data_IF_064985799745
#
_entry.id   IF_064985799745
#
_cell.length_a   1.000
_cell.length_b   1.000
_cell.length_c   1.000
_cell.angle_alpha   90.00
_cell.angle_beta   90.00
_cell.angle_gamma   90.00
#
_symmetry.space_group_name_H-M   'P 1'
#
loop_
_entity.id
_entity.type
_entity.pdbx_description
1 polymer ?
#
# COMPACT_ATOMS: atom_id res chain seq x y z
N UNK A 1 -21.55 57.41 -28.30
CA UNK A 1 -22.18 56.26 -28.55
C UNK A 1 -20.53 55.42 -28.69
N UNK A 2 -20.46 55.39 -27.25
CA UNK A 2 -19.12 54.30 -26.80
C UNK A 2 -18.85 52.89 -27.11
N UNK A 3 -18.48 51.95 -28.22
CA UNK A 3 -18.55 51.20 -28.85
C UNK A 3 -17.51 50.29 -27.42
N UNK A 4 -18.03 49.32 -26.67
CA UNK A 4 -17.78 48.73 -25.91
C UNK A 4 -17.04 47.53 -26.83
N UNK A 5 -15.93 47.23 -27.00
CA UNK A 5 -15.25 46.30 -27.42
C UNK A 5 -15.08 44.49 -26.35
N UNK A 6 -16.21 44.05 -26.34
CA UNK A 6 -15.92 42.56 -25.51
C UNK A 6 -14.98 41.68 -26.42
N UNK A 7 -13.68 41.36 -25.27
CA UNK A 7 -12.95 40.70 -25.97
C UNK A 7 -13.23 39.15 -25.20
N UNK A 8 -13.53 38.10 -25.90
CA UNK A 8 -13.82 37.18 -26.16
C UNK A 8 -12.27 35.97 -25.31
N UNK A 9 -11.80 36.07 -24.68
CA UNK A 9 -10.69 35.41 -24.19
C UNK A 9 -10.99 33.80 -24.39
N UNK A 10 -10.92 33.35 -25.22
CA UNK A 10 -11.12 31.83 -25.53
C UNK A 10 -10.08 30.88 -25.36
N UNK A 11 -10.11 30.44 -23.58
CA UNK A 11 -9.30 30.02 -23.24
C UNK A 11 -8.74 28.21 -23.48
N UNK A 12 -8.01 27.89 -24.90
CA UNK A 12 -7.92 26.79 -25.63
C UNK A 12 -7.22 25.93 -23.93
N UNK A 13 -8.13 25.48 -23.42
CA UNK A 13 -7.48 24.30 -22.57
C UNK A 13 -7.01 23.25 -23.40
N UNK A 14 -5.35 23.19 -23.52
CA UNK A 14 -4.53 22.32 -24.47
C UNK A 14 -5.10 21.12 -23.41
N UNK A 15 -5.71 19.93 -23.64
CA UNK A 15 -6.01 18.60 -22.74
C UNK A 15 -4.38 18.06 -23.14
N UNK A 16 -3.32 17.89 -22.25
CA UNK A 16 -2.48 16.83 -22.83
C UNK A 16 -3.04 15.49 -22.93
N UNK A 17 -2.87 15.15 -23.70
CA UNK A 17 -3.39 13.77 -24.19
C UNK A 17 -2.29 12.40 -22.59
N UNK A 18 -3.27 12.25 -21.99
CA UNK A 18 -2.46 10.62 -21.41
C UNK A 18 -1.52 10.19 -22.24
N UNK A 19 -0.74 9.96 -21.42
CA UNK A 19 0.76 8.75 -22.37
C UNK A 19 0.51 7.67 -21.66
N UNK A 20 1.15 6.41 -22.68
CA UNK A 20 1.65 5.14 -22.14
C UNK A 20 2.83 4.88 -22.73
N UNK A 21 3.75 4.51 -21.47
CA UNK A 21 4.94 4.31 -21.20
C UNK A 21 5.37 3.11 -20.98
N UNK A 22 5.37 1.84 -21.70
CA UNK A 22 5.68 0.51 -21.56
C UNK A 22 7.28 0.06 -21.60
N UNK A 23 7.86 -0.79 -20.65
CA UNK A 23 8.69 -1.33 -19.85
C UNK A 23 8.80 -2.65 -20.26
N UNK A 24 9.68 -3.38 -21.03
CA UNK A 24 9.89 -4.58 -20.53
C UNK A 24 11.34 -5.12 -19.56
N UNK A 25 11.10 -6.48 -19.19
CA UNK A 25 12.10 -6.66 -17.74
C UNK A 25 13.62 -5.86 -18.32
N UNK A 26 13.95 -5.78 -19.69
CA UNK A 26 15.69 -5.47 -19.72
C UNK A 26 15.65 -3.77 -19.39
N UNK A 27 14.54 -3.36 -19.01
CA UNK A 27 14.20 -1.70 -19.22
C UNK A 27 14.07 -0.82 -17.97
N UNK A 28 14.06 -1.96 -17.13
CA UNK A 28 14.33 -1.59 -15.67
C UNK A 28 14.90 -0.09 -15.09
N UNK A 29 16.18 0.29 -15.85
CA UNK A 29 16.63 1.48 -15.05
C UNK A 29 15.75 2.64 -15.55
N UNK A 30 15.20 2.68 -17.03
CA UNK A 30 14.66 4.01 -17.56
C UNK A 30 13.40 4.03 -17.23
N UNK A 31 12.71 2.64 -16.22
CA UNK A 31 11.16 2.51 -16.10
C UNK A 31 11.75 3.65 -14.38
N UNK A 32 12.92 2.83 -13.92
CA UNK A 32 13.18 4.00 -12.39
C UNK A 32 13.21 5.23 -12.63
N UNK A 33 14.17 5.72 -13.35
CA UNK A 33 14.06 6.90 -13.71
C UNK A 33 13.31 8.15 -13.98
N UNK A 34 12.01 7.22 -15.19
CA UNK A 34 10.82 7.86 -15.18
C UNK A 34 9.67 7.95 -14.45
N UNK A 35 9.93 6.82 -13.48
CA UNK A 35 8.48 6.61 -12.19
C UNK A 35 9.47 7.74 -10.65
N UNK A 36 10.83 7.57 -10.97
CA UNK A 36 11.35 8.57 -9.65
C UNK A 36 11.38 9.99 -10.22
N UNK A 37 11.18 10.28 -11.23
CA UNK A 37 11.27 11.69 -12.11
C UNK A 37 10.38 13.03 -11.46
N UNK A 38 9.36 12.52 -11.59
CA UNK A 38 8.09 13.51 -10.93
C UNK A 38 7.57 13.91 -12.15
N UNK A 39 7.91 13.67 -13.10
CA UNK A 39 7.29 14.49 -14.49
C UNK A 39 6.33 13.88 -14.76
N UNK A 40 5.81 13.12 -14.43
CA UNK A 40 4.51 12.29 -14.94
C UNK A 40 3.41 12.90 -14.95
N UNK A 41 2.27 12.69 -16.23
CA UNK A 41 1.11 14.08 -16.21
C UNK A 41 -0.09 13.35 -15.78
N UNK A 42 -0.89 14.13 -15.15
CA UNK A 42 -2.43 13.92 -14.42
C UNK A 42 -2.86 12.65 -15.65
N UNK A 43 -3.37 11.26 -15.73
CA UNK A 43 -3.31 10.40 -16.18
C UNK A 43 -2.40 9.61 -16.92
N UNK A 44 -1.57 9.51 -17.36
CA UNK A 44 -0.17 9.03 -17.31
C UNK A 44 0.05 7.50 -17.01
N UNK A 45 -0.04 6.75 -17.56
CA UNK A 45 0.60 5.15 -17.03
C UNK A 45 2.32 4.60 -17.76
N UNK A 46 2.64 4.01 -16.78
CA UNK A 46 3.78 3.17 -16.91
C UNK A 46 2.86 1.77 -16.93
N UNK A 47 3.54 1.27 -18.16
CA UNK A 47 2.86 -0.43 -18.05
C UNK A 47 4.23 -1.10 -18.02
N UNK A 48 3.98 -2.22 -17.54
CA UNK A 48 4.99 -3.32 -17.14
C UNK A 48 4.54 -4.15 -18.22
N UNK A 49 5.75 -4.98 -18.96
CA UNK A 49 5.31 -5.71 -20.11
C UNK A 49 5.16 -6.78 -19.24
N UNK A 50 4.66 -8.19 -19.74
CA UNK A 50 4.60 -9.66 -19.26
C UNK A 50 6.13 -9.83 -19.38
N UNK A 51 6.72 -10.87 -17.90
CA UNK A 51 8.14 -11.37 -17.35
C UNK A 51 8.26 -10.97 -16.11
N UNK A 52 9.68 -11.20 -15.72
CA UNK A 52 10.30 -11.17 -14.27
C UNK A 52 11.63 -9.88 -14.53
N UNK A 53 10.72 -9.33 -13.06
CA UNK A 53 11.65 -7.89 -13.00
C UNK A 53 12.32 -8.41 -11.68
N UNK A 54 13.51 -8.75 -11.37
CA UNK A 54 14.27 -9.25 -11.02
C UNK A 54 15.33 -7.95 -9.71
N UNK A 55 14.98 -7.75 -8.48
CA UNK A 55 16.09 -7.36 -7.68
C UNK A 55 15.82 -5.69 -8.22
N UNK A 56 14.97 -5.28 -8.16
CA UNK A 56 14.51 -3.66 -8.47
C UNK A 56 14.79 -3.03 -7.55
N UNK A 57 15.42 -3.81 -6.46
CA UNK A 57 16.31 -2.64 -5.01
C UNK A 57 15.48 -0.99 -4.89
N UNK A 58 15.72 -0.36 -4.64
CA UNK A 58 15.41 0.48 -3.90
C UNK A 58 14.64 1.49 -5.57
N UNK A 59 13.61 1.96 -5.35
CA UNK A 59 12.71 2.49 -6.72
C UNK A 59 11.41 3.52 -6.10
N UNK A 60 11.43 4.73 -6.95
CA UNK A 60 10.49 5.53 -6.28
C UNK A 60 9.24 5.56 -7.28
N UNK A 61 8.11 6.06 -6.78
CA UNK A 61 7.02 5.95 -7.65
C UNK A 61 6.56 7.01 -7.11
N UNK A 62 6.53 8.24 -8.03
CA UNK A 62 5.85 9.87 -7.51
C UNK A 62 5.66 10.59 -8.39
N UNK A 63 4.98 11.24 -8.43
CA UNK A 63 4.23 12.19 -9.27
C UNK A 63 3.24 12.88 -8.31
N UNK A 64 2.44 13.59 -9.34
CA UNK A 64 1.17 15.15 -8.93
C UNK A 64 0.12 14.46 -9.76
N UNK A 65 -0.38 13.48 -9.76
CA UNK A 65 -2.32 13.00 -9.96
C UNK A 65 -3.12 13.92 -9.89
N UNK A 66 -4.12 13.72 -10.43
CA UNK A 66 -5.31 14.10 -10.00
C UNK A 66 -6.60 13.20 -9.53
N UNK A 67 -7.82 13.83 -8.82
CA UNK A 67 -9.16 13.47 -9.05
C UNK A 67 -9.49 13.23 -10.30
N UNK A 68 -9.86 11.37 -10.35
CA UNK A 68 -10.42 11.26 -11.79
C UNK A 68 -8.97 10.89 -12.49
N UNK A 69 -7.78 11.04 -12.51
CA UNK A 69 -7.04 10.48 -13.56
C UNK A 69 -5.44 10.69 -13.00
N UNK A 70 -5.65 9.51 -12.31
CA UNK A 70 -4.53 9.39 -11.47
C UNK A 70 -3.10 9.21 -12.13
N UNK A 71 -2.03 8.89 -12.15
CA UNK A 71 -1.34 8.35 -12.64
C UNK A 71 -0.83 7.03 -11.87
N UNK A 72 -0.72 6.24 -13.40
CA UNK A 72 -0.93 4.46 -13.02
C UNK A 72 0.22 4.12 -13.40
N UNK A 73 0.68 3.09 -12.34
CA UNK A 73 1.63 1.87 -12.62
C UNK A 73 1.31 0.79 -12.57
N UNK A 74 0.94 -0.06 -13.48
CA UNK A 74 0.45 -1.48 -13.81
C UNK A 74 1.00 -2.15 -14.59
N UNK A 75 0.88 -3.50 -14.61
CA UNK A 75 0.94 -4.65 -15.53
C UNK A 75 0.14 -4.65 -16.75
N UNK A 76 0.64 -4.74 -18.01
CA UNK A 76 0.12 -5.18 -18.95
C UNK A 76 -1.14 -6.08 -19.17
N UNK A 77 -1.20 -6.94 -18.78
CA UNK A 77 -1.30 -8.07 -18.23
C UNK A 77 -1.60 -8.66 -16.68
N UNK A 78 -2.76 -8.65 -16.12
CA UNK A 78 -3.06 -8.51 -14.39
C UNK A 78 -2.07 -10.07 -13.78
N UNK A 79 -0.87 -10.12 -13.00
CA UNK A 79 -0.91 -10.91 -12.44
C UNK A 79 1.01 -11.34 -13.74
N UNK A 80 1.16 -11.42 -14.69
CA UNK A 80 2.42 -11.05 -15.35
C UNK A 80 3.42 -10.53 -15.56
N UNK A 81 3.13 -9.59 -14.99
CA UNK A 81 4.33 -8.67 -14.45
C UNK A 81 4.65 -9.02 -13.26
N UNK A 82 5.41 -10.08 -13.01
CA UNK A 82 6.24 -10.44 -12.17
C UNK A 82 7.62 -9.59 -10.88
N UNK A 83 7.53 -9.20 -9.46
CA UNK A 83 8.53 -8.31 -9.18
C UNK A 83 8.86 -9.03 -8.14
N UNK A 84 10.16 -9.69 -8.09
CA UNK A 84 11.08 -10.38 -7.00
C UNK A 84 12.42 -10.43 -6.71
N UNK A 85 12.66 -10.96 -5.54
CA UNK A 85 14.10 -10.35 -4.79
C UNK A 85 13.80 -9.12 -4.44
N UNK A 86 15.30 -8.51 -4.00
CA UNK A 86 15.14 -7.20 -3.12
C UNK A 86 14.73 -6.37 -3.86
N UNK A 87 13.43 -5.65 -2.87
CA UNK A 87 12.75 -4.43 -3.31
C UNK A 87 12.37 -3.54 -2.26
N UNK A 88 12.69 -2.27 -2.49
CA UNK A 88 12.28 -0.75 -1.65
C UNK A 88 11.31 -0.07 -1.98
N UNK A 89 10.19 0.01 -2.51
CA UNK A 89 9.22 0.08 -3.49
C UNK A 89 8.95 1.71 -2.64
N UNK A 90 9.02 2.88 -2.73
CA UNK A 90 8.79 4.24 -2.17
C UNK A 90 7.81 4.83 -2.57
N UNK A 91 6.37 5.09 -2.55
CA UNK A 91 5.63 5.83 -2.97
C UNK A 91 4.87 7.10 -2.22
N UNK A 92 5.02 8.48 -3.35
CA UNK A 92 4.72 9.73 -2.37
C UNK A 92 4.19 10.33 -3.96
N UNK A 93 3.38 11.41 -3.28
CA UNK A 93 2.80 12.52 -3.67
C UNK A 93 0.87 12.30 -4.07
N UNK A 94 0.69 12.63 -4.92
CA UNK A 94 -0.70 12.47 -4.88
C UNK A 94 -1.36 12.05 -5.94
N UNK A 95 -2.45 11.04 -5.80
CA UNK A 95 -3.48 10.29 -6.91
C UNK A 95 -2.25 9.32 -7.80
N UNK A 96 -1.46 8.96 -6.68
CA UNK A 96 -0.72 7.51 -7.93
C UNK A 96 -1.88 6.19 -7.45
N UNK A 97 -1.64 5.44 -8.90
CA UNK A 97 -2.53 4.18 -8.53
C UNK A 97 -1.50 3.31 -8.78
N UNK A 98 -1.30 2.27 -8.18
CA UNK A 98 -0.68 0.78 -8.45
C UNK A 98 -1.42 -0.09 -8.65
N UNK A 99 -1.10 -0.80 -9.45
CA UNK A 99 -2.54 -1.76 -9.91
C UNK A 99 -2.20 -3.31 -11.08
N UNK A 100 -2.63 -4.25 -10.58
CA UNK A 100 -2.62 -5.77 -11.43
C UNK A 100 -1.26 -6.29 -10.96
N UNK A 101 -0.25 -5.60 -10.08
CA UNK A 101 1.37 -6.46 -9.86
C UNK A 101 1.44 -7.61 -9.38
N UNK A 102 2.17 -8.28 -9.81
CA UNK A 102 2.53 -9.85 -8.86
C UNK A 102 3.54 -9.38 -8.02
N UNK A 103 3.83 -9.33 -6.64
CA UNK A 103 4.92 -9.38 -5.55
C UNK A 103 5.24 -10.78 -5.44
N UNK A 104 5.79 -11.42 -5.85
CA UNK A 104 6.25 -12.63 -6.03
C UNK A 104 7.55 -13.12 -5.47
N UNK A 105 8.35 -13.85 -4.24
CA UNK A 105 9.59 -13.67 -3.69
C UNK A 105 10.07 -12.91 -3.82
N UNK A 106 9.93 -11.29 -3.58
CA UNK A 106 9.94 -10.31 -3.26
C UNK A 106 10.60 -10.32 -1.37
N UNK A 107 11.59 -8.99 -1.71
CA UNK A 107 11.68 -8.97 0.09
C UNK A 107 12.37 -7.79 0.16
N UNK A 108 11.99 -7.18 1.84
CA UNK A 108 12.45 -5.95 1.73
C UNK A 108 13.86 -5.48 1.63
N UNK A 109 14.26 -4.38 1.52
CA UNK A 109 15.58 -3.68 1.95
C UNK A 109 15.19 -2.86 2.35
N UNK A 110 15.74 -2.83 3.62
CA UNK A 110 14.87 -2.00 5.40
C UNK A 110 13.96 -2.51 5.92
N UNK A 111 13.29 -1.78 6.20
CA UNK A 111 11.79 -2.26 7.20
C UNK A 111 10.82 -2.40 6.42
N UNK A 112 10.28 -1.83 5.59
CA UNK A 112 9.07 -1.83 4.61
C UNK A 112 9.33 -1.99 3.31
N UNK A 113 8.95 -3.38 2.86
CA UNK A 113 8.91 -3.29 1.27
C UNK A 113 8.44 -2.38 0.48
N UNK A 114 7.10 -2.09 0.59
CA UNK A 114 5.99 -1.11 -0.19
C UNK A 114 5.38 0.22 1.32
N UNK A 115 6.39 1.11 0.93
CA UNK A 115 6.34 2.28 1.72
C UNK A 115 5.53 3.50 0.99
N UNK A 116 4.48 4.22 1.41
CA UNK A 116 3.71 5.23 1.22
C UNK A 116 4.47 6.46 1.35
N UNK A 117 5.70 6.10 1.60
CA UNK A 117 6.80 7.78 1.84
C UNK A 117 7.85 7.35 1.09
N UNK A 118 8.47 8.80 0.61
CA UNK A 118 9.36 8.78 0.33
C UNK A 118 10.81 9.38 1.34
N UNK A 119 11.13 10.50 1.06
CA UNK A 119 11.79 11.11 2.45
C UNK A 119 11.35 11.14 3.65
N UNK A 120 11.50 11.68 4.66
CA UNK A 120 11.00 12.03 6.23
C UNK A 120 10.36 12.94 5.72
N UNK A 121 8.99 13.30 5.87
CA UNK A 121 7.89 13.80 6.08
C UNK A 121 7.20 14.01 4.73
N UNK A 122 7.48 13.19 3.59
CA UNK A 122 6.39 13.62 2.14
C UNK A 122 6.09 12.42 2.20
N UNK A 123 4.55 12.15 2.43
CA UNK A 123 4.05 11.25 2.28
C UNK A 123 2.96 11.26 0.90
N UNK A 124 2.22 9.84 0.74
CA UNK A 124 1.32 9.40 -0.30
C UNK A 124 -0.08 10.50 0.30
N UNK A 125 -0.49 10.65 -0.88
CA UNK A 125 -1.73 11.05 -0.46
C UNK A 125 -2.67 10.97 -1.54
N UNK A 126 -4.53 10.87 -1.22
CA UNK A 126 -5.31 9.79 -1.75
C UNK A 126 -4.55 9.03 -3.11
N UNK A 127 -3.84 7.99 -2.70
CA UNK A 127 -2.99 6.72 -3.75
C UNK A 127 -3.78 6.11 -3.28
N UNK A 128 -3.67 4.81 -4.32
CA UNK A 128 -4.08 3.47 -4.24
C UNK A 128 -3.41 2.49 -4.71
N UNK A 129 -3.59 1.48 -4.33
CA UNK A 129 -2.80 -0.39 -4.46
C UNK A 129 -4.15 -1.38 -4.67
N UNK A 130 -4.18 -1.35 -6.06
CA UNK A 130 -5.27 -2.20 -5.98
C UNK A 130 -4.88 -3.46 -7.24
N UNK A 131 -5.76 -4.62 -6.81
CA UNK A 131 -5.88 -5.76 -7.74
C UNK A 131 -4.08 -5.76 -7.64
N UNK A 132 -3.63 -6.06 -7.06
CA UNK A 132 -1.70 -6.30 -6.35
C UNK A 132 -2.43 -7.76 -6.13
N UNK A 133 -1.16 -8.92 -5.93
CA UNK A 133 -0.79 -9.71 -5.22
C UNK A 133 0.58 -9.99 -4.86
N UNK A 134 0.75 -10.06 -3.37
CA UNK A 134 1.68 -10.07 -2.63
C UNK A 134 2.38 -11.52 -1.91
N UNK A 135 2.69 -12.09 -2.63
CA UNK A 135 3.22 -13.80 -2.05
C UNK A 135 4.43 -14.13 -1.85
N UNK A 136 4.05 -15.22 -0.88
CA UNK A 136 5.90 -15.55 -0.08
C UNK A 136 6.93 -14.93 -0.25
N UNK A 137 6.98 -13.00 -0.09
CA UNK A 137 7.56 -11.85 0.14
C UNK A 137 8.28 -12.69 1.20
N UNK A 138 9.10 -13.57 1.63
CA UNK A 138 10.17 -13.46 2.72
C UNK A 138 11.60 -13.12 2.23
N UNK A 139 12.00 -12.64 3.07
CA UNK A 139 13.67 -12.38 3.32
C UNK A 139 14.62 -13.67 3.33
N UNK A 140 14.95 -14.49 2.23
CA UNK A 140 15.55 -15.96 2.45
C UNK A 140 16.83 -15.71 3.88
N UNK A 141 17.26 -14.89 4.05
CA UNK A 141 18.58 -14.60 5.03
C UNK A 141 17.65 -14.49 6.73
N UNK A 142 16.28 -14.11 6.41
CA UNK A 142 15.90 -13.91 7.73
C UNK A 142 15.00 -15.30 8.48
N UNK A 143 15.29 -14.87 9.97
CA UNK A 143 14.22 -16.83 10.44
C UNK A 143 12.90 -16.52 10.40
N UNK A 144 12.24 -17.68 10.61
CA UNK A 144 10.64 -17.72 10.47
C UNK A 144 10.39 -17.86 12.43
N UNK A 145 11.71 -17.63 13.14
CA UNK A 145 11.15 -17.38 14.91
C UNK A 145 11.04 -16.10 15.08
N UNK A 146 10.77 -16.29 16.35
CA UNK A 146 10.57 -14.31 17.27
C UNK A 146 11.98 -14.49 17.12
N UNK A 147 12.30 -12.46 16.46
CA UNK A 147 13.22 -12.09 17.33
C UNK A 147 14.65 -12.44 15.97
N UNK A 148 14.28 -13.33 15.08
CA UNK A 148 15.02 -13.40 14.01
C UNK A 148 14.83 -12.47 13.09
N UNK A 149 14.56 -11.61 12.82
CA UNK A 149 14.12 -9.97 12.57
C UNK A 149 13.32 -10.02 11.65
N UNK A 150 12.58 -8.45 11.61
CA UNK A 150 11.14 -8.19 11.20
C UNK A 150 11.41 -7.73 9.91
N UNK A 151 10.50 -8.03 8.68
CA UNK A 151 10.33 -7.54 7.47
C UNK A 151 8.35 -6.75 7.14
N UNK A 152 8.86 -5.99 6.80
CA UNK A 152 7.02 -5.79 7.22
C UNK A 152 6.77 -5.42 5.30
N UNK A 153 5.69 -5.87 4.84
CA UNK A 153 5.22 -5.93 3.53
C UNK A 153 4.89 -4.59 2.99
N UNK A 154 3.73 -3.92 3.86
CA UNK A 154 3.49 -2.71 3.19
C UNK A 154 3.56 -1.96 4.60
N UNK A 155 3.92 -0.31 4.18
CA UNK A 155 4.24 0.80 5.20
C UNK A 155 3.02 2.06 4.82
N UNK A 156 1.88 1.47 5.28
CA UNK A 156 0.92 2.77 4.88
C UNK A 156 0.70 4.35 5.69
N UNK A 157 1.49 5.12 5.04
CA UNK A 157 1.56 6.43 5.54
C UNK A 157 1.02 7.58 4.83
N UNK A 158 1.05 8.63 5.42
CA UNK A 158 -0.03 9.48 4.66
C UNK A 158 -1.62 10.05 5.15
N UNK A 159 -2.18 10.41 3.82
CA UNK A 159 -3.65 10.51 4.20
C UNK A 159 -4.44 10.50 2.79
N UNK A 160 -5.82 9.94 3.27
CA UNK A 160 -6.59 9.15 2.26
C UNK A 160 -6.37 8.25 1.04
N UNK A 161 -5.52 7.43 1.16
CA UNK A 161 -4.96 6.14 0.90
C UNK A 161 -5.85 4.88 0.82
N UNK A 162 -5.70 4.17 -0.30
CA UNK A 162 -6.23 3.13 -0.30
C UNK A 162 -6.18 2.19 -0.87
N UNK A 163 -5.65 0.67 -0.17
CA UNK A 163 -5.36 -0.52 -0.46
C UNK A 163 -6.63 -1.62 -0.95
N UNK A 164 -6.90 -1.82 -1.72
CA UNK A 164 -8.32 -2.69 -2.24
C UNK A 164 -8.26 -3.87 -2.79
N UNK A 165 -8.75 -5.13 -3.33
CA UNK A 165 -8.71 -5.81 -4.23
C UNK A 165 -7.62 -6.75 -4.41
N UNK A 166 -6.39 -6.34 -3.40
CA UNK A 166 -5.62 -7.57 -2.86
C UNK A 166 -5.27 -8.51 -2.44
N UNK A 167 -4.75 -9.33 -2.59
CA UNK A 167 -3.96 -10.59 -2.06
C UNK A 167 -2.70 -10.29 -1.64
N UNK A 168 -2.46 -11.06 -0.41
CA UNK A 168 -1.46 -11.17 0.73
C UNK A 168 -1.32 -12.43 0.89
N UNK A 169 -0.84 -13.13 1.34
CA UNK A 169 -0.49 -14.38 1.75
C UNK A 169 0.74 -15.09 1.81
N UNK A 170 1.10 -16.05 2.75
CA UNK A 170 1.92 -16.90 2.57
C UNK A 170 3.49 -16.43 3.26
N UNK A 171 2.79 -15.29 4.04
CA UNK A 171 4.09 -14.41 5.00
C UNK A 171 4.50 -15.34 6.04
N UNK A 172 5.93 -15.67 6.24
CA UNK A 172 6.28 -16.56 6.93
C UNK A 172 7.55 -15.92 8.11
N UNK A 173 8.49 -15.03 7.98
CA UNK A 173 9.51 -14.00 8.60
C UNK A 173 8.53 -13.12 9.68
N UNK A 174 8.91 -12.33 10.68
CA UNK A 174 8.43 -12.01 11.14
C UNK A 174 8.20 -10.44 10.27
N UNK A 175 7.58 -9.27 11.61
CA UNK A 175 6.84 -8.14 11.14
C UNK A 175 5.59 -8.47 10.67
N UNK A 176 4.64 -7.53 10.20
CA UNK A 176 3.62 -7.09 9.82
C UNK A 176 3.38 -6.90 7.96
N UNK A 177 1.64 -7.74 7.89
CA UNK A 177 1.74 -7.68 6.54
C UNK A 177 1.28 -6.36 6.30
N UNK A 178 0.60 -5.33 6.96
CA UNK A 178 0.27 -4.12 7.02
C UNK A 178 0.80 -3.38 7.87
N UNK A 179 1.29 -2.38 8.40
CA UNK A 179 1.41 -1.18 9.15
C UNK A 179 0.87 0.30 8.74
N UNK A 180 -0.61 0.58 9.76
CA UNK A 180 -0.90 2.16 9.32
C UNK A 180 0.26 2.90 10.50
N UNK A 181 0.87 3.70 9.88
CA UNK A 181 1.75 4.42 11.03
C UNK A 181 1.63 5.77 10.85
N UNK A 182 1.60 6.17 11.87
CA UNK A 182 1.10 7.45 12.92
C UNK A 182 2.08 8.33 13.36
N UNK A 183 2.45 9.76 13.20
CA UNK A 183 3.04 10.31 14.16
C UNK A 183 2.52 11.82 14.38
N UNK A 184 2.66 12.75 14.95
CA UNK A 184 2.60 13.80 14.86
C UNK A 184 2.18 14.64 13.80
N UNK A 185 3.08 14.27 12.67
CA UNK A 185 2.91 14.93 11.47
C UNK A 185 2.15 14.02 10.68
N UNK A 186 1.57 12.94 10.86
CA UNK A 186 1.20 11.74 9.58
C UNK A 186 0.12 10.97 11.08
N UNK A 187 -0.81 11.77 10.86
CA UNK A 187 -2.31 11.26 11.36
C UNK A 187 -3.01 11.81 10.82
N UNK A 188 -4.64 11.57 11.02
CA UNK A 188 -5.83 11.91 10.47
C UNK A 188 -5.69 11.54 9.19
N UNK A 189 -5.30 10.05 8.89
CA UNK A 189 -4.88 9.09 7.94
C UNK A 189 -5.97 9.47 6.81
N UNK A 190 -7.28 8.63 7.26
CA UNK A 190 -8.53 8.08 6.45
C UNK A 190 -8.28 7.45 5.56
N UNK A 191 -7.21 6.71 5.99
CA UNK A 191 -6.98 5.16 5.07
C UNK A 191 -8.42 4.55 4.85
N UNK A 192 -8.51 3.73 3.89
CA UNK A 192 -9.21 2.67 3.58
C UNK A 192 -9.03 1.63 2.88
N UNK A 193 -8.62 0.16 3.45
CA UNK A 193 -8.51 -0.87 4.06
C UNK A 193 -9.67 -1.89 3.05
N UNK A 194 -9.88 -2.68 1.98
CA UNK A 194 -11.04 -2.88 1.81
C UNK A 194 -10.97 -4.05 0.51
N UNK A 195 -12.07 -5.19 0.87
CA UNK A 195 -12.26 -6.26 -0.29
C UNK A 195 -10.84 -6.46 -0.35
N UNK A 196 -10.04 -7.02 0.65
CA UNK A 196 -8.55 -7.80 0.07
C UNK A 196 -8.61 -8.96 0.71
N UNK A 197 -8.00 -9.84 0.29
CA UNK A 197 -7.85 -11.37 0.53
C UNK A 197 -6.25 -11.31 1.76
N UNK A 198 -6.41 -11.66 2.93
CA UNK A 198 -5.38 -12.22 4.10
C UNK A 198 -5.38 -13.48 4.15
N UNK A 199 -4.30 -14.27 3.86
CA UNK A 199 -4.03 -15.48 3.70
C UNK A 199 -2.67 -15.95 4.42
N UNK A 200 -3.16 -17.30 4.62
CA UNK A 200 -1.94 -18.23 5.30
C UNK A 200 -1.04 -17.99 5.94
N UNK A 201 -1.01 -17.27 7.08
CA UNK A 201 -0.12 -17.01 8.42
C UNK A 201 0.09 -18.02 9.10
N UNK A 202 1.16 -19.27 9.03
CA UNK A 202 1.19 -19.86 10.56
C UNK A 202 1.59 -19.72 11.54
N UNK A 203 1.66 -19.91 12.92
CA UNK A 203 1.96 -19.88 14.08
C UNK A 203 3.16 -19.37 13.74
N UNK A 204 3.68 -18.19 14.48
CA UNK A 204 4.83 -17.46 14.51
C UNK A 204 5.52 -17.96 16.00
N UNK A 205 4.82 -18.13 16.86
CA UNK A 205 5.12 -18.29 18.27
C UNK A 205 5.82 -17.18 19.05
N UNK A 206 5.30 -16.22 18.87
CA UNK A 206 5.63 -15.11 19.45
C UNK A 206 4.54 -13.85 19.13
N UNK A 207 5.25 -12.81 19.73
CA UNK A 207 4.81 -10.97 18.68
C UNK A 207 5.24 -10.56 17.95
N UNK A 208 4.54 -9.96 17.12
CA UNK A 208 5.03 -9.05 15.94
C UNK A 208 4.99 -10.16 14.87
N UNK A 209 3.38 -10.83 14.11
CA UNK A 209 3.11 -11.06 13.38
C UNK A 209 1.34 -10.90 13.34
N UNK A 210 1.11 -10.18 13.42
CA UNK A 210 -0.03 -9.44 13.27
C UNK A 210 -0.69 -9.22 11.38
N UNK A 211 -1.32 -9.29 11.15
CA UNK A 211 -1.65 -9.16 9.55
C UNK A 211 -2.18 -7.58 9.29
N UNK A 212 -2.71 -6.84 10.35
CA UNK A 212 -2.96 -5.44 9.98
C UNK A 212 -2.67 -4.89 11.49
N UNK A 213 -1.95 -3.49 11.68
CA UNK A 213 -1.55 -2.66 12.69
C UNK A 213 -1.90 -1.65 12.37
N UNK A 214 -2.84 -0.91 13.28
CA UNK A 214 -2.90 0.51 13.07
C UNK A 214 -2.48 1.08 14.16
N UNK A 215 -1.77 2.14 13.84
CA UNK A 215 -0.82 2.81 14.78
C UNK A 215 0.06 2.15 15.80
N UNK A 216 0.93 2.77 16.51
CA UNK A 216 1.64 2.15 17.64
C UNK A 216 1.36 2.45 19.19
N UNK A 217 1.90 1.90 20.13
CA UNK A 217 2.13 2.02 21.56
C UNK A 217 1.89 3.50 21.78
N UNK A 218 3.17 4.21 21.23
CA UNK A 218 3.33 5.70 21.72
C UNK A 218 2.80 6.36 20.39
N UNK A 219 2.15 6.16 19.50
CA UNK A 219 1.08 6.90 18.88
C UNK A 219 -0.41 6.34 18.82
N UNK A 220 -0.52 5.41 20.44
CA UNK A 220 -2.02 5.41 20.25
C UNK A 220 -3.23 5.95 21.16
N UNK A 221 -3.16 7.71 21.33
CA UNK A 221 -3.56 8.66 21.72
C UNK A 221 -3.65 9.61 20.42
N UNK A 222 -3.37 9.35 19.11
CA UNK A 222 -3.29 9.98 17.82
C UNK A 222 -4.66 9.34 17.19
N UNK A 223 -5.22 10.05 16.11
CA UNK A 223 -6.49 9.79 15.44
C UNK A 223 -6.14 9.71 14.13
N UNK A 224 -6.54 7.89 14.25
CA UNK A 224 -5.89 7.51 12.42
C UNK A 224 -7.28 8.04 11.57
N UNK A 225 -8.49 6.86 12.34
CA UNK A 225 -9.67 7.27 11.47
C UNK A 225 -9.56 6.50 10.25
N UNK A 226 -9.18 5.09 10.56
CA UNK A 226 -8.76 4.56 8.99
C UNK A 226 -10.02 3.09 9.30
N UNK A 227 -10.57 2.93 8.53
CA UNK A 227 -11.42 2.09 7.92
C UNK A 227 -10.96 0.88 7.36
N UNK A 228 -11.01 -0.27 8.11
CA UNK A 228 -11.25 -1.23 7.71
C UNK A 228 -12.23 -2.49 7.57
N UNK A 229 -12.71 -2.20 5.95
CA UNK A 229 -13.91 -3.28 5.96
C UNK A 229 -14.22 -4.37 4.51
N UNK A 230 -14.90 -4.77 4.56
CA UNK A 230 -15.33 -5.93 3.86
C UNK A 230 -13.90 -7.00 2.91
N UNK A 231 -13.11 -6.95 4.31
CA UNK A 231 -11.60 -8.22 4.01
C UNK A 231 -12.10 -9.47 4.59
N UNK A 232 -11.76 -10.13 3.89
CA UNK A 232 -11.35 -11.67 4.46
C UNK A 232 -9.89 -12.48 5.03
N UNK A 233 -9.94 -13.02 5.85
CA UNK A 233 -8.99 -13.38 6.47
C UNK A 233 -9.12 -14.85 6.79
N UNK A 234 -8.07 -15.47 5.90
CA UNK A 234 -8.04 -16.76 5.81
C UNK A 234 -7.13 -17.75 6.64
N UNK A 235 -7.22 -18.47 7.61
CA UNK A 235 -5.84 -19.00 7.96
C UNK A 235 -4.66 -18.16 8.57
N UNK A 236 -5.18 -17.12 9.03
CA UNK A 236 -4.11 -15.89 9.64
C UNK A 236 -4.20 -15.85 11.15
N UNK A 237 -2.85 -17.30 11.55
CA UNK A 237 -2.90 -17.68 12.63
C UNK A 237 -1.39 -17.64 12.77
N UNK A 238 -0.77 -16.12 12.72
CA UNK A 238 0.56 -15.64 13.08
C UNK A 238 1.01 -15.69 14.66
N UNK A 239 -0.33 -14.78 15.34
CA UNK A 239 -0.54 -14.33 16.53
C UNK A 239 -1.63 -14.66 17.17
N UNK A 240 -2.24 -13.45 18.16
CA UNK A 240 -3.41 -13.98 18.83
C UNK A 240 -3.80 -12.26 18.37
N UNK A 241 -3.01 -11.63 17.56
CA UNK A 241 -3.82 -9.97 17.11
C UNK A 241 -3.45 -10.25 15.37
N UNK A 242 -4.80 -10.89 14.97
CA UNK A 242 -4.90 -10.75 13.27
C UNK A 242 -4.69 -9.41 12.99
N UNK A 243 -5.65 -8.22 13.72
CA UNK A 243 -5.83 -6.57 14.33
C UNK A 243 -5.72 -6.45 15.28
N UNK A 244 -4.35 -5.85 15.39
CA UNK A 244 -3.94 -4.50 16.36
C UNK A 244 -4.57 -3.06 16.03
N UNK A 245 -5.33 -2.91 17.13
CA UNK A 245 -5.57 -1.43 16.97
C UNK A 245 -5.04 -1.03 17.98
N UNK A 246 -3.95 0.04 17.68
CA UNK A 246 -3.27 1.01 19.01
C UNK A 246 -3.24 2.44 18.61
N UNK A 247 -4.70 2.88 17.88
CA UNK A 247 -4.83 4.80 17.68
C UNK A 247 -6.53 4.91 17.90
N UNK A 248 -6.71 5.86 17.65
CA UNK A 248 -8.26 6.53 17.79
C UNK A 248 -9.14 6.62 16.59
N UNK A 249 -10.28 6.50 16.68
CA UNK A 249 -11.58 7.11 15.85
C UNK A 249 -11.54 6.20 14.54
N UNK A 250 -10.77 4.88 14.73
CA UNK A 250 -10.69 3.14 13.34
C UNK A 250 -12.23 2.92 13.46
N UNK A 251 -12.59 2.37 12.24
CA UNK A 251 -13.60 1.70 11.91
C UNK A 251 -13.46 0.71 11.48
N UNK A 252 -13.91 -1.00 12.25
CA UNK A 252 -13.33 -1.96 11.62
C UNK A 252 -14.69 -2.72 11.58
N UNK A 253 -14.86 -3.22 9.94
CA UNK A 253 -16.95 -3.81 9.93
C UNK A 253 -16.93 -4.57 8.73
N UNK A 254 -17.65 -5.36 9.00
CA UNK A 254 -18.08 -6.33 7.70
C UNK A 254 -16.65 -7.11 7.31
N UNK A 255 -15.76 -7.86 7.99
CA UNK A 255 -14.85 -8.24 7.91
C UNK A 255 -14.68 -10.02 8.09
N UNK A 256 -14.33 -10.59 7.57
CA UNK A 256 -14.93 -12.46 8.19
C UNK A 256 -13.54 -12.77 8.09
N UNK A 257 -13.20 -13.65 9.63
CA UNK A 257 -12.16 -14.28 10.04
C UNK A 257 -12.50 -15.56 9.69
N UNK A 258 -11.98 -15.98 9.14
CA UNK A 258 -12.56 -17.88 8.78
C UNK A 258 -11.22 -18.81 8.92
N UNK A 259 -11.47 -19.59 9.65
CA UNK A 259 -10.19 -20.84 10.16
C UNK A 259 -8.96 -20.33 10.36
N UNK A 260 -8.63 -18.94 11.33
CA UNK A 260 -8.00 -18.27 11.76
C UNK A 260 -7.68 -18.08 13.13
N UNK A 261 -6.88 -18.59 14.09
CA UNK A 261 -6.30 -18.65 15.60
C UNK A 261 -6.00 -17.14 15.43
N UNK A 262 -6.81 -16.10 16.02
CA UNK A 262 -6.47 -14.98 16.56
C UNK A 262 -7.60 -14.22 16.38
N UNK A 263 -7.65 -12.46 16.55
CA UNK A 263 -9.19 -11.91 16.46
C UNK A 263 -8.72 -10.45 16.18
N UNK A 264 -9.49 -9.74 16.25
CA UNK A 264 -9.32 -8.16 15.81
C UNK A 264 -9.23 -7.44 17.77
N UNK A 265 -8.29 -7.01 18.27
CA UNK A 265 -7.90 -6.39 19.39
C UNK A 265 -7.57 -4.92 19.53
N UNK A 266 -8.39 -4.52 20.33
CA UNK A 266 -8.24 -3.15 20.51
C UNK A 266 -7.44 -2.82 21.60
N UNK A 267 -6.02 -3.14 21.36
CA UNK A 267 -4.96 -2.88 22.44
C UNK A 267 -4.73 -1.44 23.03
N UNK A 268 -4.85 -0.45 21.95
CA UNK A 268 -4.87 0.95 23.01
C UNK A 268 -5.76 2.30 22.15
N UNK A 269 -5.89 3.41 22.25
CA UNK A 269 -6.47 4.33 21.14
C UNK A 269 -8.49 3.64 22.30
N UNK A 270 -8.69 4.90 21.61
CA UNK A 270 -10.57 5.11 21.57
C UNK A 270 -11.38 5.28 20.62
N UNK A 271 -12.53 5.37 20.70
CA UNK A 271 -13.35 5.97 20.00
C UNK A 271 -13.77 5.05 18.51
N UNK A 272 -12.80 3.25 18.72
CA UNK A 272 -13.28 3.05 17.63
C UNK A 272 -14.41 1.78 17.92
N UNK A 273 -14.65 1.47 16.71
CA UNK A 273 -16.20 1.23 15.78
C UNK A 273 -15.78 -0.08 15.68
N UNK A 274 -16.11 -1.19 15.92
CA UNK A 274 -16.22 -2.19 15.74
C UNK A 274 -17.66 -2.74 15.55
N UNK A 275 -17.91 -3.82 14.27
CA UNK A 275 -19.39 -4.07 14.01
C UNK A 275 -19.31 -5.05 13.24
N UNK A 276 -20.29 -5.88 12.88
CA UNK A 276 -20.54 -6.68 11.36
C UNK A 276 -19.61 -7.54 11.35
N UNK A 277 -18.93 -7.64 12.21
CA UNK A 277 -17.48 -8.69 11.56
C UNK A 277 -18.33 -10.23 11.87
N UNK A 278 -17.24 -11.05 11.31
CA UNK A 278 -17.83 -12.38 11.16
C UNK A 278 -16.73 -13.31 11.73
N UNK A 279 -16.18 -14.34 12.78
CA UNK A 279 -15.10 -14.74 13.21
C UNK A 279 -15.44 -16.73 13.52
#
# INVERSE_FOLDING_TARGET
MKKLCVLLLLMVSLFASAKEYTFSPGDVQAMKQLLGSGNLQPGDAVVLKDGTYHNLEEIHFTGKGVSGKPIVWRAENPGKAVISGKLRLKIYGEYLQLEDLLFYKAWAIGHDMIDFQGEKGVYASYCRMTRCVIDECNDPQKGERPNEGDEYWVGLRGTNNRIDHCYFANKRVGGLVLQVWLSADNHLNNHLIDHNFFGERQPYGGNGAEIIRIGHSWSSQLESRTIVEDNVFFRCSGENEIISVKSCHNVLRRNLFYESAGGLVCRHGHYNVIESNTF
#
